data_IF_692443805809
#
_entry.id   IF_692443805809
#
_cell.length_a   1.000
_cell.length_b   1.000
_cell.length_c   1.000
_cell.angle_alpha   90.00
_cell.angle_beta   90.00
_cell.angle_gamma   90.00
#
_symmetry.space_group_name_H-M   'P 1'
#
loop_
_entity.id
_entity.type
_entity.pdbx_description
1 polymer ?
#
# COMPACT_ATOMS: atom_id res chain seq x y z
N UNK A 1 -9.06 0.82 22.00
CA UNK A 1 -8.31 1.34 20.60
C UNK A 1 -9.19 1.48 19.44
N UNK A 2 -8.98 2.78 19.31
CA UNK A 2 -9.88 3.71 18.22
C UNK A 2 -9.84 2.62 17.10
N UNK A 3 -10.27 2.59 16.20
CA UNK A 3 -10.41 1.77 15.29
C UNK A 3 -9.53 3.04 14.03
N UNK A 4 -8.43 2.88 13.27
CA UNK A 4 -8.07 2.87 12.57
C UNK A 4 -8.54 3.16 11.34
N UNK A 5 -8.19 4.06 10.76
CA UNK A 5 -9.04 4.72 9.06
C UNK A 5 -7.70 5.14 8.29
N UNK A 6 -8.45 5.01 6.77
CA UNK A 6 -7.52 5.31 6.03
C UNK A 6 -8.04 6.35 4.66
N UNK A 7 -7.66 7.31 4.34
CA UNK A 7 -8.20 8.29 3.45
C UNK A 7 -7.47 8.40 2.33
N UNK A 8 -8.03 8.17 0.95
CA UNK A 8 -7.23 8.94 -0.11
C UNK A 8 -8.27 10.14 -0.73
N UNK A 9 -7.48 11.14 -0.83
CA UNK A 9 -8.24 12.13 -1.25
C UNK A 9 -8.67 12.12 -2.78
N UNK A 10 -7.50 12.09 -3.56
CA UNK A 10 -7.94 11.35 -4.79
C UNK A 10 -8.69 10.79 -5.55
N UNK A 11 -9.29 9.77 -4.57
CA UNK A 11 -10.26 8.95 -5.02
C UNK A 11 -11.73 9.16 -3.73
N UNK A 12 -11.48 9.85 -3.32
CA UNK A 12 -12.60 10.38 -2.20
C UNK A 12 -13.01 8.34 -1.38
N UNK A 13 -11.91 7.94 -1.10
CA UNK A 13 -11.88 6.71 -0.66
C UNK A 13 -11.58 6.70 0.72
N UNK A 14 -12.70 6.13 1.66
CA UNK A 14 -12.52 5.61 3.11
C UNK A 14 -12.34 4.35 3.38
N UNK A 15 -11.13 3.30 3.96
CA UNK A 15 -10.79 2.45 4.29
C UNK A 15 -10.83 1.91 5.50
N UNK A 16 -10.99 0.97 6.64
CA UNK A 16 -10.55 0.37 7.60
C UNK A 16 -9.02 0.27 7.22
N UNK A 17 -8.58 0.15 8.51
CA UNK A 17 -7.25 -0.39 8.48
C UNK A 17 -7.54 -1.71 7.72
N UNK A 18 -8.49 -2.66 8.05
CA UNK A 18 -8.29 -3.95 7.39
C UNK A 18 -8.03 -3.74 5.55
N UNK A 19 -9.22 -3.18 5.28
CA UNK A 19 -9.59 -2.76 4.20
C UNK A 19 -8.49 -2.43 3.37
N UNK A 20 -8.09 -0.98 4.05
CA UNK A 20 -6.52 -0.56 3.35
C UNK A 20 -5.26 -1.62 3.04
N UNK A 21 -5.08 -2.65 4.18
CA UNK A 21 -4.11 -3.66 4.02
C UNK A 21 -4.48 -4.46 2.76
N UNK A 22 -5.93 -5.17 3.23
CA UNK A 22 -5.95 -6.12 2.05
C UNK A 22 -6.30 -5.53 0.67
N UNK A 23 -6.26 -4.20 0.64
CA UNK A 23 -6.11 -3.51 -1.05
C UNK A 23 -4.99 -2.66 -1.32
N UNK A 24 -3.43 -3.04 -0.30
CA UNK A 24 -2.26 -2.75 -0.79
C UNK A 24 -1.76 -3.99 -1.03
N UNK A 25 -2.05 -4.83 -0.15
CA UNK A 25 -1.28 -6.50 -0.08
C UNK A 25 -2.32 -6.64 -2.04
N UNK A 26 -2.82 -6.28 -2.10
CA UNK A 26 -3.40 -7.36 -3.82
C UNK A 26 -2.73 -6.52 -4.63
N UNK A 27 -2.51 -4.82 -4.72
CA UNK A 27 -2.13 -4.18 -5.47
C UNK A 27 -0.87 -4.42 -5.30
N UNK A 28 0.12 -4.27 -4.42
CA UNK A 28 1.44 -4.72 -4.05
C UNK A 28 1.85 -6.45 -4.91
N UNK A 29 1.41 -7.17 -4.98
CA UNK A 29 1.19 -8.39 -5.15
C UNK A 29 0.85 -8.73 -6.87
N UNK A 30 0.07 -7.57 -7.53
CA UNK A 30 -0.60 -7.43 -9.13
C UNK A 30 1.34 -6.70 -9.78
N UNK A 31 1.37 -5.72 -9.03
CA UNK A 31 2.55 -5.01 -9.49
C UNK A 31 4.04 -6.07 -9.03
N UNK A 32 3.98 -6.54 -7.84
CA UNK A 32 5.35 -7.49 -7.67
C UNK A 32 5.37 -8.67 -8.95
N UNK A 33 3.98 -9.38 -9.26
CA UNK A 33 4.36 -10.38 -10.29
C UNK A 33 4.42 -9.72 -11.63
N UNK A 34 4.37 -8.43 -12.19
CA UNK A 34 4.72 -7.87 -13.27
C UNK A 34 6.07 -7.41 -13.07
N UNK A 35 6.53 -6.71 -11.91
CA UNK A 35 8.17 -6.98 -11.96
C UNK A 35 8.92 -8.14 -12.21
N UNK A 36 8.42 -9.20 -11.37
CA UNK A 36 9.06 -10.49 -11.57
C UNK A 36 9.07 -11.53 -12.81
N UNK A 37 8.40 -10.90 -13.64
CA UNK A 37 7.84 -11.33 -15.19
C UNK A 37 8.66 -10.23 -15.84
N UNK A 38 8.77 -9.20 -15.95
CA UNK A 38 10.58 -8.03 -16.64
C UNK A 38 11.60 -8.67 -15.97
N UNK A 39 11.58 -8.95 -14.86
CA UNK A 39 13.20 -9.29 -14.19
C UNK A 39 13.19 -10.63 -14.34
N UNK A 40 12.68 -11.49 -15.20
CA UNK A 40 12.64 -13.01 -16.01
C UNK A 40 13.58 -13.28 -16.96
N UNK A 41 13.58 -11.70 -17.62
CA UNK A 41 13.78 -11.60 -18.94
C UNK A 41 15.71 -11.03 -18.86
N UNK A 42 15.59 -10.45 -17.31
CA UNK A 42 17.16 -10.27 -17.18
C UNK A 42 18.11 -11.05 -16.22
N UNK A 43 18.93 -11.97 -16.93
CA UNK A 43 19.63 -12.92 -15.77
C UNK A 43 20.01 -13.11 -14.75
N UNK A 44 20.06 -11.62 -13.70
CA UNK A 44 20.81 -11.17 -12.82
C UNK A 44 19.77 -10.42 -11.71
N UNK A 45 20.28 -10.95 -10.49
CA UNK A 45 20.37 -9.53 -9.08
C UNK A 45 18.94 -10.39 -8.40
N UNK A 46 19.66 -10.47 -6.98
CA UNK A 46 18.66 -10.36 -6.02
C UNK A 46 17.07 -10.40 -6.03
N UNK A 47 16.90 -11.01 -5.56
CA UNK A 47 15.14 -11.02 -6.17
C UNK A 47 14.83 -10.50 -4.88
N UNK A 48 14.21 -9.20 -5.14
CA UNK A 48 13.50 -8.73 -3.53
C UNK A 48 12.32 -9.17 -2.81
N UNK A 49 12.51 -9.90 -1.43
CA UNK A 49 10.88 -10.12 -1.45
C UNK A 49 10.07 -9.55 -1.47
N UNK A 50 8.59 -10.65 -1.37
CA UNK A 50 7.37 -9.55 -1.82
C UNK A 50 6.72 -8.94 -0.47
N UNK A 51 7.39 -9.15 1.03
CA UNK A 51 7.72 -8.40 1.98
C UNK A 51 8.23 -6.97 2.12
N UNK A 52 9.08 -7.11 1.42
CA UNK A 52 10.07 -5.68 1.30
C UNK A 52 9.43 -4.92 0.46
N UNK A 53 9.07 -5.63 -0.66
CA UNK A 53 8.05 -4.89 -2.25
C UNK A 53 6.66 -4.35 -1.10
N UNK A 54 6.03 -4.95 -0.91
CA UNK A 54 5.32 -4.43 -0.15
C UNK A 54 4.93 -3.45 1.27
N UNK A 55 5.83 -3.23 1.86
CA UNK A 55 6.62 -2.66 2.92
C UNK A 55 6.84 -1.01 2.11
N UNK A 56 7.80 -1.07 0.84
CA UNK A 56 8.00 -0.27 -0.08
C UNK A 56 6.45 0.42 -0.41
N UNK A 57 5.68 -0.11 -1.03
CA UNK A 57 4.46 0.37 -1.44
C UNK A 57 4.02 0.82 -0.20
N UNK A 58 3.99 0.41 0.89
CA UNK A 58 3.03 1.31 2.23
C UNK A 58 3.93 2.77 2.33
N UNK A 59 4.84 2.26 2.46
CA UNK A 59 6.46 3.95 2.35
C UNK A 59 6.12 5.11 1.48
N UNK A 60 5.85 4.69 0.57
CA UNK A 60 6.15 5.13 -1.05
C UNK A 60 5.10 5.86 -2.16
N UNK A 61 4.09 4.76 -1.89
CA UNK A 61 3.01 4.49 -3.26
C UNK A 61 1.76 4.78 -2.81
N UNK A 62 1.78 4.61 -1.19
CA UNK A 62 -0.01 4.79 -0.73
C UNK A 62 -0.07 6.66 -0.96
N UNK A 63 -1.45 6.50 -1.84
CA UNK A 63 -1.95 7.82 -1.38
C UNK A 63 -2.57 7.86 -0.45
N UNK A 64 -2.87 6.93 0.76
CA UNK A 64 -4.08 6.95 1.54
C UNK A 64 -2.66 7.25 2.50
N UNK A 65 -3.87 8.25 3.34
CA UNK A 65 -3.68 9.04 4.90
C UNK A 65 -4.20 8.53 6.16
N UNK A 66 -3.67 8.78 7.16
CA UNK A 66 -4.13 8.51 8.79
C UNK A 66 -5.64 9.09 8.83
N UNK A 67 -6.28 8.57 9.13
CA UNK A 67 -7.92 9.46 8.67
C UNK A 67 -8.86 9.26 10.33
N UNK A 68 -9.93 9.64 11.06
CA UNK A 68 -11.09 9.53 11.36
C UNK A 68 -11.91 8.61 10.79
N UNK A 69 -13.03 8.78 11.26
CA UNK A 69 -13.95 7.68 10.72
C UNK A 69 -14.72 8.49 9.70
N UNK A 70 -14.40 9.96 9.46
CA UNK A 70 -15.33 10.57 8.83
C UNK A 70 -14.31 11.19 7.39
N UNK A 71 -13.26 10.84 7.41
CA UNK A 71 -12.33 10.61 6.41
C UNK A 71 -11.71 12.25 6.92
N UNK A 72 -11.83 12.90 7.70
CA UNK A 72 -10.34 14.06 8.26
C UNK A 72 -9.28 13.57 8.76
N UNK A 73 -8.17 14.28 8.33
CA UNK A 73 -6.57 13.57 8.33
C UNK A 73 -6.31 13.88 9.64
N UNK A 74 -6.01 12.71 10.54
CA UNK A 74 -5.24 13.25 11.97
C UNK A 74 -4.17 13.40 11.42
N UNK A 75 -3.57 15.13 11.69
CA UNK A 75 -2.92 15.79 11.59
C UNK A 75 -1.59 15.17 12.52
N UNK A 76 -0.59 14.82 12.36
CA UNK A 76 0.88 14.61 13.18
C UNK A 76 1.08 15.71 13.61
N UNK A 77 0.79 16.06 14.95
CA UNK A 77 1.06 17.23 15.81
C UNK A 77 2.68 17.14 16.56
#
# INVERSE_FOLDING_TARGET
>A
MGKTYWYNEGTDTLLTEKEYKELMEREAKALYEEVQEEEKDFESSEKTSFEEFLKTCYENESDFVLSDNEGNKLEEW
#
